data_IF_506789497498
#
_entry.id   IF_506789497498
#
_cell.length_a   1.000
_cell.length_b   1.000
_cell.length_c   1.000
_cell.angle_alpha   90.00
_cell.angle_beta   90.00
_cell.angle_gamma   90.00
#
_symmetry.space_group_name_H-M   'P 1'
#
loop_
_entity.id
_entity.type
_entity.pdbx_description
1 polymer ?
#
# COMPACT_ATOMS: atom_id res chain seq x y z
N UNK A 1 -13.12 9.43 -20.07
CA UNK A 1 -12.71 11.20 -19.80
C UNK A 1 -11.24 11.41 -19.31
N UNK A 2 -11.00 12.71 -20.32
CA UNK A 2 -8.96 13.37 -19.79
C UNK A 2 -9.25 13.73 -17.87
N UNK A 3 -10.44 13.98 -17.09
CA UNK A 3 -10.24 14.00 -16.15
C UNK A 3 -10.00 12.73 -15.15
N UNK A 4 -10.70 11.41 -15.71
CA UNK A 4 -10.16 10.31 -14.97
C UNK A 4 -9.03 9.63 -15.05
N UNK A 5 -7.90 10.30 -15.92
CA UNK A 5 -6.30 9.89 -16.14
C UNK A 5 -5.84 10.34 -15.49
N UNK A 6 -5.93 11.73 -15.16
CA UNK A 6 -5.16 12.77 -14.18
C UNK A 6 -6.07 12.31 -13.00
N UNK A 7 -7.05 11.38 -12.49
CA UNK A 7 -7.40 10.62 -11.10
C UNK A 7 -6.81 9.62 -11.01
N UNK A 8 -6.27 9.05 -11.77
CA UNK A 8 -5.78 7.57 -11.75
C UNK A 8 -4.10 7.57 -11.49
N UNK A 9 -3.25 8.63 -10.99
CA UNK A 9 -2.07 8.52 -10.49
C UNK A 9 -0.99 8.71 -12.58
N UNK A 10 -1.88 9.30 -13.63
CA UNK A 10 -0.79 9.18 -14.61
C UNK A 10 -0.84 7.38 -14.97
N UNK A 11 -1.78 6.73 -14.73
CA UNK A 11 -1.90 5.23 -15.42
C UNK A 11 -1.82 5.02 -16.30
N UNK A 12 -1.24 5.01 -17.81
CA UNK A 12 -1.58 4.97 -18.96
C UNK A 12 -2.39 4.22 -19.56
N UNK A 13 -2.72 2.74 -19.03
CA UNK A 13 -3.61 1.79 -19.43
C UNK A 13 -3.51 1.03 -18.23
N UNK A 14 -5.22 0.09 -18.21
CA UNK A 14 -5.53 -1.08 -17.18
C UNK A 14 -4.25 -2.13 -17.12
N UNK A 15 -3.49 -2.14 -18.42
CA UNK A 15 -2.19 -3.26 -17.80
C UNK A 15 -0.61 -2.45 -16.99
N UNK A 16 -1.04 -1.04 -17.06
CA UNK A 16 0.15 -0.62 -16.31
C UNK A 16 -0.01 -0.78 -15.18
N UNK A 17 1.05 -1.43 -14.49
CA UNK A 17 0.62 -1.41 -12.83
C UNK A 17 1.13 -0.54 -12.27
N UNK A 18 0.14 -0.22 -11.29
CA UNK A 18 -0.22 1.05 -10.34
C UNK A 18 -0.04 0.66 -9.04
N UNK A 19 1.08 1.22 -8.71
CA UNK A 19 1.41 0.92 -6.97
C UNK A 19 1.04 2.41 -5.96
N UNK A 20 0.30 2.07 -5.18
CA UNK A 20 -0.42 3.05 -4.31
C UNK A 20 0.14 2.98 -3.00
N UNK A 21 0.91 3.69 -2.03
CA UNK A 21 1.06 4.10 -1.14
C UNK A 21 0.03 5.38 -0.48
N UNK A 22 0.02 4.98 0.91
CA UNK A 22 -1.36 5.82 1.99
C UNK A 22 -0.88 6.80 2.87
N UNK A 23 -0.40 7.34 3.02
CA UNK A 23 -0.35 8.09 4.14
C UNK A 23 0.32 9.45 5.08
N UNK A 24 0.95 9.59 5.92
CA UNK A 24 1.20 11.01 6.34
C UNK A 24 2.68 11.48 5.47
N UNK A 25 3.18 12.19 5.08
CA UNK A 25 4.39 12.42 4.59
C UNK A 25 5.17 12.58 5.53
N UNK A 26 5.71 11.82 6.54
CA UNK A 26 7.26 11.82 7.36
C UNK A 26 7.90 10.87 7.05
N UNK A 27 8.55 10.98 7.91
CA UNK A 27 9.95 9.90 8.22
C UNK A 27 9.67 8.42 8.73
N UNK A 28 9.04 8.02 9.45
CA UNK A 28 8.02 6.62 9.85
C UNK A 28 7.53 6.24 8.73
N UNK A 29 6.98 6.61 7.37
CA UNK A 29 6.01 6.33 6.88
C UNK A 29 6.91 5.27 5.64
N UNK A 30 8.51 5.43 5.62
CA UNK A 30 9.36 4.64 5.21
C UNK A 30 9.08 4.78 3.60
N UNK A 31 8.22 6.08 3.11
CA UNK A 31 8.00 6.23 1.16
C UNK A 31 9.12 6.65 0.80
N UNK A 32 10.66 6.81 1.79
CA UNK A 32 11.70 7.20 1.00
C UNK A 32 12.39 5.54 0.59
N UNK A 33 12.00 4.64 1.20
CA UNK A 33 12.38 3.34 0.93
C UNK A 33 11.94 3.05 0.18
N UNK A 34 10.42 3.16 -0.13
CA UNK A 34 9.73 2.52 -1.42
C UNK A 34 10.18 3.39 -2.61
N UNK A 35 10.68 4.84 -2.85
CA UNK A 35 11.45 5.55 -3.76
C UNK A 35 12.76 5.13 -4.17
N UNK A 36 13.46 4.38 -3.06
CA UNK A 36 14.69 4.40 -3.31
C UNK A 36 14.62 2.17 -4.02
N UNK A 37 13.42 1.95 -3.84
CA UNK A 37 12.95 0.79 -4.48
C UNK A 37 12.68 0.93 -5.95
N UNK A 38 12.25 1.75 -6.39
CA UNK A 38 11.34 2.29 -7.43
C UNK A 38 13.05 1.63 -9.04
N UNK A 39 13.47 2.31 -9.01
CA UNK A 39 14.78 1.67 -9.74
C UNK A 39 14.95 0.45 -10.12
N UNK A 40 14.58 -0.65 -9.31
CA UNK A 40 14.89 -1.99 -9.16
C UNK A 40 13.64 -2.22 -10.01
N UNK A 41 12.26 -1.64 -9.59
CA UNK A 41 10.77 -2.17 -9.42
C UNK A 41 10.59 -1.48 -10.91
N UNK A 42 10.90 -0.46 -11.57
CA UNK A 42 10.98 0.05 -12.91
C UNK A 42 11.84 -0.79 -14.29
N UNK A 43 12.98 -1.22 -13.60
CA UNK A 43 13.65 -2.31 -14.14
C UNK A 43 13.17 -3.67 -14.80
N UNK A 44 12.33 -4.15 -13.81
CA UNK A 44 11.18 -5.40 -14.69
C UNK A 44 10.15 -4.97 -14.76
N UNK A 45 9.59 -3.72 -14.18
CA UNK A 45 8.27 -3.07 -14.90
C UNK A 45 8.10 -1.62 -15.29
N UNK A 46 8.75 -1.75 -17.06
CA UNK A 46 9.35 -0.04 -17.06
C UNK A 46 7.91 0.79 -17.24
N UNK A 47 6.76 0.20 -17.48
CA UNK A 47 5.13 0.97 -17.14
C UNK A 47 5.16 1.12 -15.85
N UNK A 48 5.58 0.94 -14.77
CA UNK A 48 5.10 0.61 -13.56
C UNK A 48 4.58 2.53 -13.19
N UNK A 49 3.91 2.62 -12.37
CA UNK A 49 3.12 3.84 -11.74
C UNK A 49 3.45 3.99 -10.47
N UNK A 50 4.02 4.50 -9.17
CA UNK A 50 3.50 5.11 -8.37
C UNK A 50 2.82 6.29 -7.51
N UNK A 51 1.46 5.89 -7.32
CA UNK A 51 0.84 6.82 -6.31
C UNK A 51 1.56 6.76 -5.11
N UNK A 52 1.62 8.17 -4.26
CA UNK A 52 1.86 8.21 -3.42
C UNK A 52 0.11 9.73 -2.84
N UNK A 53 -0.28 9.12 -1.49
CA UNK A 53 -1.37 9.94 -1.34
C UNK A 53 -1.63 10.16 0.21
N UNK A 54 -1.23 11.35 0.36
CA UNK A 54 -1.12 11.70 1.62
C UNK A 54 -0.43 13.68 1.62
N UNK A 55 -0.56 14.04 3.17
CA UNK A 55 -0.17 15.30 3.66
C UNK A 55 1.18 15.55 4.30
N UNK A 56 2.31 16.35 4.35
CA UNK A 56 3.11 16.10 5.22
C UNK A 56 4.45 16.74 4.94
N UNK A 57 5.44 17.04 5.86
CA UNK A 57 6.47 18.05 5.45
C UNK A 57 7.48 17.59 4.93
N UNK A 58 7.31 16.02 4.86
CA UNK A 58 8.43 15.59 3.82
C UNK A 58 7.96 15.65 2.15
N UNK A 59 6.77 16.16 1.56
CA UNK A 59 6.61 16.00 0.21
C UNK A 59 7.58 16.86 -0.95
N UNK A 60 8.64 17.87 -0.42
CA UNK A 60 9.49 18.40 -1.51
C UNK A 60 10.59 17.40 -1.13
N UNK A 61 10.83 17.11 -0.20
CA UNK A 61 12.13 15.77 0.00
C UNK A 61 12.05 14.78 -0.72
N UNK A 62 10.45 14.09 -1.03
CA UNK A 62 10.27 12.93 -1.34
C UNK A 62 10.36 13.19 -3.33
N UNK A 63 9.74 14.35 -3.91
CA UNK A 63 9.72 15.18 -5.03
C UNK A 63 11.21 15.23 -5.32
N UNK A 64 12.40 15.42 -4.62
CA UNK A 64 13.52 15.90 -4.87
C UNK A 64 14.26 14.53 -5.14
N UNK A 65 14.12 13.49 -4.08
CA UNK A 65 14.47 12.07 -4.16
C UNK A 65 14.02 11.60 -5.13
N UNK A 66 12.78 11.64 -6.17
CA UNK A 66 12.36 10.71 -6.94
C UNK A 66 13.33 11.47 -8.46
N UNK A 67 13.41 12.72 -8.62
CA UNK A 67 14.19 13.35 -9.33
C UNK A 67 15.85 12.86 -9.63
N UNK A 68 15.47 12.92 -8.22
CA UNK A 68 17.68 12.32 -8.06
C UNK A 68 17.66 10.80 -8.32
N UNK A 69 16.61 10.40 -8.60
CA UNK A 69 16.77 8.52 -8.30
C UNK A 69 16.29 8.19 -10.18
N UNK A 70 16.20 9.51 -10.95
CA UNK A 70 15.83 9.53 -12.44
C UNK A 70 14.27 9.16 -11.92
N UNK A 71 13.66 8.52 -11.08
CA UNK A 71 12.04 7.85 -11.26
C UNK A 71 10.82 9.10 -11.37
N UNK A 72 10.89 10.52 -11.32
CA UNK A 72 9.59 11.30 -11.20
C UNK A 72 8.93 11.13 -12.52
N UNK A 73 9.68 10.73 -13.65
CA UNK A 73 8.34 10.31 -14.61
C UNK A 73 7.54 8.89 -13.81
N UNK A 74 7.44 8.46 -13.37
CA UNK A 74 6.90 7.40 -12.50
C UNK A 74 6.27 7.27 -11.30
N UNK A 75 6.37 8.37 -10.62
CA UNK A 75 5.83 8.88 -9.38
C UNK A 75 5.15 10.20 -9.34
N UNK A 76 3.75 9.83 -8.53
CA UNK A 76 2.91 10.79 -8.55
C UNK A 76 2.44 11.21 -7.16
N UNK A 77 2.86 12.09 -6.51
CA UNK A 77 2.48 12.32 -4.86
C UNK A 77 0.98 13.45 -5.21
N UNK A 78 0.26 12.80 -4.71
CA UNK A 78 -1.11 13.66 -4.01
C UNK A 78 -1.26 14.33 -3.12
N UNK A 79 -2.39 15.36 -2.60
CA UNK A 79 -2.93 15.52 -1.40
C UNK A 79 -3.82 14.24 -0.76
N UNK A 80 -4.20 14.89 0.74
CA UNK A 80 -5.44 14.18 1.10
C UNK A 80 -6.51 14.21 0.21
N UNK A 81 -7.34 13.05 0.26
CA UNK A 81 -8.58 13.16 -0.58
C UNK A 81 -9.62 13.18 0.64
N UNK A 82 -11.33 12.89 -0.10
CA UNK A 82 -11.88 11.88 0.48
C UNK A 82 -11.92 10.75 0.79
N UNK A 83 -12.76 10.27 1.65
CA UNK A 83 -12.93 8.82 1.79
C UNK A 83 -13.23 8.06 0.46
N UNK A 84 -14.04 8.42 -0.43
CA UNK A 84 -15.08 7.77 -1.52
C UNK A 84 -13.84 7.67 -2.60
N UNK A 85 -13.03 8.88 -2.94
CA UNK A 85 -11.93 9.15 -3.72
C UNK A 85 -11.03 8.36 -3.25
N UNK A 86 -10.49 7.65 -2.35
CA UNK A 86 -9.20 7.07 -1.33
C UNK A 86 -9.89 5.53 -2.06
N UNK A 87 -10.89 5.21 -1.47
CA UNK A 87 -11.58 4.16 -1.61
C UNK A 87 -11.54 3.08 -3.03
N UNK A 88 -11.94 4.56 -4.05
CA UNK A 88 -11.27 4.30 -5.74
C UNK A 88 -10.15 3.96 -5.97
N UNK A 89 -9.17 4.74 -5.17
CA UNK A 89 -7.27 5.20 -5.75
C UNK A 89 -7.07 3.32 -5.03
N UNK A 90 -7.90 2.64 -4.17
CA UNK A 90 -7.23 1.16 -3.64
C UNK A 90 -7.96 0.33 -4.74
N UNK A 91 -9.10 0.45 -4.87
CA UNK A 91 -9.64 -0.68 -6.05
C UNK A 91 -9.23 -0.55 -7.22
N UNK A 92 -8.32 0.85 -8.03
CA UNK A 92 -7.87 0.61 -9.09
C UNK A 92 -6.46 0.51 -9.14
N UNK A 93 -5.89 0.55 -8.02
CA UNK A 93 -4.30 -0.25 -8.03
C UNK A 93 -4.28 -1.69 -7.84
N UNK A 94 -2.98 -2.36 -8.45
CA UNK A 94 -2.91 -3.48 -8.91
C UNK A 94 -1.69 -3.70 -7.06
N UNK A 95 -1.41 -3.13 -6.47
CA UNK A 95 -0.67 -3.78 -5.20
C UNK A 95 -0.61 -1.90 -4.32
N UNK A 96 -0.92 -2.44 -3.10
CA UNK A 96 -0.73 -1.26 -2.40
C UNK A 96 1.05 -1.72 -1.64
N UNK A 97 1.65 -0.28 -1.18
CA UNK A 97 3.44 -0.61 -0.80
C UNK A 97 3.00 -0.09 0.76
N UNK A 98 3.40 -0.68 1.68
CA UNK A 98 3.12 0.53 2.58
C UNK A 98 4.16 -0.06 3.45
N UNK A 99 5.22 1.00 3.77
CA UNK A 99 6.57 0.63 4.02
C UNK A 99 7.03 1.86 5.65
N UNK A 100 6.15 1.33 5.79
CA UNK A 100 6.16 2.25 7.61
C UNK A 100 7.22 1.24 8.61
N UNK A 101 7.87 2.01 9.13
CA UNK A 101 8.74 1.66 9.95
C UNK A 101 8.29 0.96 11.77
N UNK A 102 7.42 1.95 11.93
CA UNK A 102 6.41 1.59 13.23
C UNK A 102 5.01 2.16 12.86
N UNK A 103 3.94 0.86 13.31
CA UNK A 103 2.57 1.69 13.18
C UNK A 103 2.07 1.03 15.14
N UNK A 104 0.90 1.43 15.35
CA UNK A 104 0.35 0.79 16.27
C UNK A 104 -0.64 0.26 15.96
N UNK A 105 -1.47 -0.18 14.91
CA UNK A 105 -2.29 -1.03 14.28
C UNK A 105 -1.88 -1.64 12.57
N UNK A 106 -2.18 -0.17 12.18
CA UNK A 106 -2.07 0.04 10.42
C UNK A 106 -3.34 -0.30 9.86
N UNK A 107 -3.91 0.35 10.06
CA UNK A 107 -5.16 0.65 8.68
C UNK A 107 -5.41 0.35 7.87
N UNK A 108 -4.36 0.94 7.23
CA UNK A 108 -4.40 1.42 5.40
C UNK A 108 -3.89 0.04 5.07
N UNK A 109 -3.69 -0.79 5.33
CA UNK A 109 -3.30 -2.30 5.05
C UNK A 109 -4.41 -3.08 5.02
N UNK A 110 -5.61 -2.52 6.02
CA UNK A 110 -6.93 -3.24 6.11
C UNK A 110 -7.80 -2.53 5.42
N UNK A 111 -7.94 -1.24 5.37
CA UNK A 111 -8.47 -0.63 4.30
C UNK A 111 -8.17 -1.14 2.65
N UNK A 112 -7.03 -1.37 2.52
CA UNK A 112 -6.62 -1.89 1.16
C UNK A 112 -7.04 -3.36 0.78
N UNK A 113 -6.67 -4.42 1.71
CA UNK A 113 -7.57 -5.45 1.92
C UNK A 113 -9.04 -5.72 1.91
N UNK A 114 -9.59 -5.09 2.50
CA UNK A 114 -11.04 -4.49 2.54
C UNK A 114 -11.65 -4.17 0.75
N UNK A 115 -10.81 -3.53 0.25
CA UNK A 115 -11.03 -2.84 -1.25
C UNK A 115 -11.09 -4.21 -2.07
N UNK A 116 -10.45 -5.13 -1.75
CA UNK A 116 -9.94 -6.19 -2.49
C UNK A 116 -8.40 -5.66 -3.51
N UNK A 117 -8.14 -5.24 -2.67
CA UNK A 117 -6.68 -4.77 -3.19
C UNK A 117 -5.32 -5.74 -2.32
N UNK A 118 -4.50 -6.52 -2.52
CA UNK A 118 -3.18 -6.87 -1.86
C UNK A 118 -2.11 -5.93 -1.29
N UNK A 119 -1.35 -6.36 -0.31
CA UNK A 119 -0.85 -5.41 0.53
C UNK A 119 0.84 -5.88 0.64
N UNK A 120 1.55 -5.00 0.00
CA UNK A 120 3.19 -5.56 0.49
C UNK A 120 3.88 -4.76 1.65
N UNK A 121 4.15 -5.07 2.86
CA UNK A 121 4.46 -4.99 3.91
C UNK A 121 6.03 -4.57 4.37
N UNK A 122 6.23 -4.01 5.66
CA UNK A 122 7.67 -4.61 6.40
C UNK A 122 7.41 -6.01 6.94
N UNK A 123 7.80 -6.72 7.33
CA UNK A 123 8.00 -8.38 8.05
C UNK A 123 7.87 -7.59 9.56
N UNK A 124 6.88 -6.93 10.05
CA UNK A 124 7.52 -6.40 11.74
C UNK A 124 5.79 -6.52 12.15
N UNK A 125 6.04 -6.51 13.44
CA UNK A 125 4.79 -6.35 14.35
C UNK A 125 3.86 -5.02 13.92
N UNK A 126 3.10 -4.61 14.46
CA UNK A 126 1.80 -5.54 14.33
C UNK A 126 1.09 -5.92 12.90
N UNK A 127 2.07 -5.46 11.73
CA UNK A 127 1.72 -5.80 10.41
C UNK A 127 1.54 -7.01 10.22
N UNK A 128 2.83 -7.76 11.08
CA UNK A 128 3.00 -9.60 10.26
C UNK A 128 1.58 -10.28 11.35
N UNK A 129 0.88 -9.60 11.97
CA UNK A 129 -0.12 -10.20 12.76
C UNK A 129 -1.81 -9.86 11.64
N UNK A 130 -1.60 -9.05 10.95
CA UNK A 130 -2.79 -9.19 9.67
C UNK A 130 -2.57 -9.46 8.34
N UNK A 131 -0.94 -9.03 8.13
CA UNK A 131 -0.76 -9.49 6.50
C UNK A 131 0.27 -10.42 6.73
N UNK A 132 -0.10 -12.16 6.41
CA UNK A 132 1.20 -12.55 5.81
C UNK A 132 1.37 -13.02 4.23
N UNK A 133 2.11 -14.23 3.77
CA UNK A 133 2.35 -14.56 2.65
C UNK A 133 0.40 -14.56 1.49
N UNK A 134 -0.13 -15.33 2.63
CA UNK A 134 -1.47 -15.75 1.67
C UNK A 134 -2.27 -14.66 1.43
N UNK A 135 -2.06 -13.10 2.49
CA UNK A 135 -3.01 -12.37 1.90
C UNK A 135 -2.28 -10.57 1.00
N UNK A 136 -0.55 -11.26 1.37
CA UNK A 136 0.26 -10.02 0.55
C UNK A 136 1.42 -10.85 1.08
N UNK A 137 2.44 -9.61 0.35
CA UNK A 137 3.83 -9.92 0.81
C UNK A 137 4.31 -9.05 1.85
N UNK A 138 5.91 -9.87 2.10
CA UNK A 138 6.48 -9.26 3.13
C UNK A 138 8.47 -8.16 2.63
N UNK A 139 8.45 -7.61 3.27
CA UNK A 139 9.45 -7.42 2.86
C UNK A 139 10.53 -6.78 4.45
N UNK A 140 11.86 -6.87 4.42
CA UNK A 140 12.69 -6.39 5.51
C UNK A 140 12.61 -5.14 5.70
N UNK A 141 12.45 -4.38 6.67
CA UNK A 141 12.05 -2.92 7.13
C UNK A 141 13.21 -2.22 6.75
N UNK A 142 13.27 -1.33 5.92
CA UNK A 142 14.07 -0.19 5.28
C UNK A 142 15.30 -0.81 4.45
N UNK A 143 14.95 -2.37 3.80
CA UNK A 143 15.54 -2.06 2.90
C UNK A 143 14.83 -2.23 1.61
N UNK A 144 15.64 -1.02 0.75
CA UNK A 144 14.52 -0.67 -0.64
C UNK A 144 14.97 -2.00 -1.62
N UNK A 145 15.98 -2.70 -1.45
CA UNK A 145 15.96 -4.25 -2.81
C UNK A 145 14.62 -5.24 -2.44
N UNK A 146 14.78 -5.89 -1.34
CA UNK A 146 14.31 -6.41 -0.45
C UNK A 146 11.85 -5.65 -1.12
N UNK A 147 12.10 -4.87 -0.53
CA UNK A 147 10.96 -3.93 -0.43
C UNK A 147 10.82 -4.29 -2.59
N UNK A 148 11.94 -3.64 -3.59
CA UNK A 148 11.47 -4.26 -4.82
C UNK A 148 11.54 -5.71 -5.29
N UNK A 149 12.10 -6.67 -4.76
CA UNK A 149 11.91 -8.53 -4.80
C UNK A 149 10.36 -8.76 -4.43
N UNK A 150 9.80 -8.08 -3.21
CA UNK A 150 8.76 -8.28 -3.23
C UNK A 150 7.39 -7.86 -3.71
N UNK A 151 7.97 -6.43 -4.26
CA UNK A 151 6.65 -5.84 -5.45
C UNK A 151 6.90 -6.91 -6.73
N UNK A 152 7.78 -6.82 -7.04
CA UNK A 152 8.16 -7.19 -8.20
C UNK A 152 7.70 -9.18 -8.18
N UNK A 153 8.05 -9.46 -7.39
CA UNK A 153 7.44 -10.87 -7.22
C UNK A 153 5.34 -10.83 -7.31
N UNK A 154 4.64 -9.67 -6.77
CA UNK A 154 3.72 -9.78 -6.72
C UNK A 154 3.19 -9.28 -7.81
N UNK A 155 3.94 -8.65 -8.82
CA UNK A 155 3.81 -8.40 -10.29
C UNK A 155 3.58 -9.15 -11.14
N UNK A 156 4.72 -10.06 -11.12
CA UNK A 156 4.83 -10.97 -12.19
C UNK A 156 3.89 -12.40 -12.00
N UNK A 157 3.17 -12.41 -10.74
CA UNK A 157 2.07 -13.09 -10.15
C UNK A 157 0.80 -12.91 -10.56
N UNK A 158 -0.24 -12.08 -11.24
CA UNK A 158 -1.50 -11.50 -11.29
C UNK A 158 -2.02 -12.78 -10.72
N UNK A 159 -1.82 -13.90 -11.21
CA UNK A 159 -3.50 -15.18 -10.24
C UNK A 159 -3.03 -15.21 -9.17
N UNK A 160 -1.56 -15.12 -8.12
CA UNK A 160 -1.74 -15.03 -7.02
C UNK A 160 -2.10 -13.62 -6.56
N UNK A 161 -2.33 -12.57 -6.98
CA UNK A 161 -2.48 -11.28 -6.32
C UNK A 161 -4.12 -10.99 -5.91
N UNK A 162 -4.80 -11.75 -7.26
CA UNK A 162 -6.50 -12.29 -7.21
C UNK A 162 -6.87 -13.01 -6.21
N UNK A 163 -5.80 -14.00 -5.70
CA UNK A 163 -6.10 -14.88 -4.43
C UNK A 163 -5.86 -14.46 -3.44
N UNK A 164 -4.70 -13.53 -3.08
CA UNK A 164 -4.22 -12.37 -2.01
C UNK A 164 -5.41 -11.54 -2.31
N UNK A 165 -5.97 -10.95 -3.11
CA UNK A 165 -7.10 -9.90 -3.14
C UNK A 165 -8.03 -10.49 -2.10
N UNK A 166 -8.84 -11.84 -2.95
CA UNK A 166 -9.89 -12.28 -2.15
C UNK A 166 -9.69 -12.90 -0.58
N UNK A 167 -8.83 -13.44 -0.44
CA UNK A 167 -8.57 -14.12 0.99
C UNK A 167 -7.70 -12.88 2.16
N UNK A 168 -8.02 -11.78 1.83
CA UNK A 168 -7.42 -10.66 2.21
C UNK A 168 -8.75 -9.93 2.75
N UNK A 169 -9.39 -9.73 1.67
CA UNK A 169 -10.77 -9.61 2.03
C UNK A 169 -11.88 -9.84 2.49
N UNK A 170 -11.62 -11.46 2.82
CA UNK A 170 -12.31 -12.49 3.72
C UNK A 170 -11.66 -12.55 5.00
N UNK A 171 -10.77 -11.62 4.95
CA UNK A 171 -9.89 -11.91 6.45
C UNK A 171 -10.27 -10.67 7.37
N UNK A 172 -10.54 -9.90 6.48
CA UNK A 172 -11.15 -8.14 7.15
C UNK A 172 -12.42 -8.86 7.69
N UNK A 173 -13.26 -9.04 6.54
CA UNK A 173 -14.68 -8.98 7.02
C UNK A 173 -14.96 -9.74 8.04
N UNK A 174 -13.75 -11.27 8.00
CA UNK A 174 -14.44 -12.13 9.54
C UNK A 174 -13.73 -11.55 10.72
N UNK A 175 -12.79 -10.37 10.99
CA UNK A 175 -12.13 -10.47 11.98
C UNK A 175 -11.80 -8.58 12.51
N UNK A 176 -12.11 -7.74 10.83
CA UNK A 176 -11.78 -6.68 11.79
C UNK A 176 -11.91 -5.90 11.29
N UNK A 177 -13.64 -6.49 11.34
CA UNK A 177 -14.85 -5.28 11.40
C UNK A 177 -15.03 -4.66 12.83
N UNK A 178 -15.69 -3.38 12.51
CA UNK A 178 -15.99 -2.66 13.86
C UNK A 178 -17.26 -3.71 14.25
N UNK A 179 -18.02 -4.22 13.99
CA UNK A 179 -18.93 -5.16 14.75
C UNK A 179 -17.90 -6.23 15.69
N UNK A 180 -16.83 -6.92 14.90
CA UNK A 180 -16.13 -7.50 15.58
C UNK A 180 -14.75 -7.47 16.70
N UNK A 181 -14.70 -5.81 16.47
CA UNK A 181 -14.13 -5.56 17.58
C UNK A 181 -14.90 -5.14 18.90
N UNK A 182 -16.60 -5.07 18.38
CA UNK A 182 -17.47 -4.30 19.86
C UNK A 182 -17.43 -5.48 20.50
N UNK A 183 -18.18 -7.21 19.93
CA UNK A 183 -18.28 -8.31 20.53
C UNK A 183 -16.92 -8.57 21.07
N UNK A 184 -15.68 -8.63 20.78
CA UNK A 184 -14.56 -8.99 21.24
C UNK A 184 -14.22 -7.85 22.48
N UNK A 185 -14.73 -6.24 22.78
CA UNK A 185 -14.96 -5.10 24.04
C UNK A 185 -15.52 -5.99 25.05
N UNK A 186 -16.88 -6.59 24.43
CA UNK A 186 -18.16 -6.84 25.09
C UNK A 186 -17.12 -8.40 26.11
N UNK A 187 -16.59 -9.09 25.32
CA UNK A 187 -16.49 -10.38 26.21
C UNK A 187 -15.20 -10.04 27.12
N UNK A 188 -14.10 -8.73 26.73
CA UNK A 188 -13.54 -8.68 28.05
C UNK A 188 -13.93 -7.44 29.25
N UNK A 189 -15.03 -6.50 28.74
CA UNK A 189 -15.93 -6.32 29.73
C UNK A 189 -16.58 -7.49 30.61
N UNK A 190 -17.02 -8.18 30.01
CA UNK A 190 -17.92 -9.62 30.52
C UNK A 190 -16.96 -10.12 32.02
N UNK A 191 -15.79 -10.16 31.59
CA UNK A 191 -14.54 -11.42 32.31
C UNK A 191 -14.11 -10.68 33.12
N UNK A 192 -14.21 -9.04 33.44
CA UNK A 192 -14.13 -8.23 34.47
C UNK A 192 -14.62 -8.13 35.68
N UNK A 193 -16.33 -8.74 35.33
CA UNK A 193 -17.34 -8.40 36.26
C UNK A 193 -17.32 -10.22 37.49
#
# INVERSE_FOLDING_TARGET
DAADEESLCGRPSKDTPLLLAVGRLVARKGHLTLLRSMPEILAKNPGARLCIIGRGHMRKTLLKQAKKLGVGHAVFIKGGMSFENLAQHFRSADLVVYPSYYEGQGLIPLESLASGTPVVTVNQAPLTEMIDETVGGLFECGNPSDLARAVNAALEDPKGRDEQAKLGRERVLSKYTYEHNAIDYEKIYESLI
#
